data_IF_200626651122
#
_entry.id   IF_200626651122
#
_cell.length_a   1.000
_cell.length_b   1.000
_cell.length_c   1.000
_cell.angle_alpha   90.00
_cell.angle_beta   90.00
_cell.angle_gamma   90.00
#
_symmetry.space_group_name_H-M   'P 1'
#
loop_
_entity.id
_entity.type
_entity.pdbx_description
1 polymer ?
#
# COMPACT_ATOMS: atom_id res chain seq x y z
N UNK A 1 -12.49 22.84 -13.47
CA UNK A 1 -13.75 21.93 -14.11
C UNK A 1 -14.03 20.87 -13.14
N UNK A 2 -12.93 19.39 -13.37
CA UNK A 2 -13.29 18.41 -12.19
C UNK A 2 -13.73 18.93 -10.63
N UNK A 3 -13.16 20.16 -10.13
CA UNK A 3 -13.25 20.10 -8.95
C UNK A 3 -14.66 20.59 -8.68
N UNK A 4 -15.27 21.10 -9.46
CA UNK A 4 -16.56 22.42 -9.39
C UNK A 4 -17.69 20.41 -9.58
N UNK A 5 -17.29 20.23 -10.62
CA UNK A 5 -18.30 18.58 -11.07
C UNK A 5 -17.95 17.63 -9.42
N UNK A 6 -16.84 17.72 -8.70
CA UNK A 6 -16.95 16.69 -7.63
C UNK A 6 -17.93 17.54 -6.53
N UNK A 7 -17.63 18.69 -6.30
CA UNK A 7 -18.58 19.31 -5.31
C UNK A 7 -20.27 19.39 -5.36
N UNK A 8 -20.53 19.44 -6.95
CA UNK A 8 -21.84 19.80 -7.36
C UNK A 8 -22.78 18.21 -7.40
N UNK A 9 -22.39 17.31 -6.53
CA UNK A 9 -23.02 15.55 -7.27
C UNK A 9 -23.10 15.43 -7.91
N UNK A 10 -22.77 16.07 -8.92
CA UNK A 10 -23.26 15.36 -10.76
C UNK A 10 -22.53 14.37 -10.90
N UNK A 11 -21.35 13.92 -10.52
CA UNK A 11 -20.52 12.18 -10.79
C UNK A 11 -21.18 11.15 -9.57
N UNK A 12 -20.94 10.03 -10.18
CA UNK A 12 -21.84 8.79 -9.68
C UNK A 12 -20.83 8.21 -8.33
N UNK A 13 -21.16 7.76 -7.03
CA UNK A 13 -20.21 8.11 -6.28
C UNK A 13 -18.57 7.40 -6.33
N UNK A 14 -18.66 6.04 -7.15
CA UNK A 14 -17.38 6.25 -7.57
C UNK A 14 -16.48 6.91 -8.14
N UNK A 15 -17.08 7.35 -9.21
CA UNK A 15 -16.50 8.55 -10.34
C UNK A 15 -16.19 10.05 -9.44
N UNK A 16 -17.24 10.36 -8.16
CA UNK A 16 -16.78 11.36 -7.79
C UNK A 16 -15.57 11.29 -6.54
N UNK A 17 -15.56 9.61 -5.79
CA UNK A 17 -13.94 9.70 -5.10
C UNK A 17 -12.89 9.22 -5.89
N UNK A 18 -12.61 8.71 -7.12
CA UNK A 18 -11.44 8.98 -8.43
C UNK A 18 -11.31 10.25 -8.18
N UNK A 19 -12.15 11.04 -9.16
CA UNK A 19 -11.81 12.66 -8.90
C UNK A 19 -11.28 13.36 -8.13
N UNK A 20 -11.63 13.01 -6.77
CA UNK A 20 -11.43 13.34 -5.61
C UNK A 20 -10.12 13.05 -5.22
N UNK A 21 -9.69 11.49 -5.36
CA UNK A 21 -8.15 11.98 -5.04
C UNK A 21 -7.54 11.76 -5.96
N UNK A 22 -7.69 11.87 -7.62
CA UNK A 22 -7.10 12.30 -8.39
C UNK A 22 -6.42 13.87 -8.69
N UNK A 23 -7.30 14.87 -8.18
CA UNK A 23 -7.25 15.99 -7.68
C UNK A 23 -5.77 16.28 -6.63
N UNK A 24 -6.43 14.91 -5.15
CA UNK A 24 -5.37 15.06 -4.35
C UNK A 24 -3.75 14.97 -4.47
N UNK A 25 -3.47 14.08 -5.15
CA UNK A 25 -2.66 13.08 -6.02
C UNK A 25 -2.20 12.67 -7.30
N UNK A 26 -2.08 13.16 -8.25
CA UNK A 26 -2.17 12.84 -9.57
C UNK A 26 -2.18 11.44 -9.82
N UNK A 27 -2.73 10.91 -10.82
CA UNK A 27 -2.34 8.99 -10.72
C UNK A 27 -0.60 8.73 -11.14
N UNK A 28 -0.07 9.70 -11.89
CA UNK A 28 1.47 9.58 -12.49
C UNK A 28 2.37 9.66 -10.94
N UNK A 29 1.61 9.79 -10.30
CA UNK A 29 2.47 10.52 -8.38
C UNK A 29 2.11 9.30 -7.77
N UNK A 30 1.00 8.81 -8.08
CA UNK A 30 0.33 7.68 -6.85
C UNK A 30 1.06 6.31 -7.02
N UNK A 31 1.08 5.95 -5.91
CA UNK A 31 1.40 4.84 -5.57
C UNK A 31 0.97 3.84 -6.19
N UNK A 32 0.89 2.76 -7.03
CA UNK A 32 0.33 1.81 -7.95
C UNK A 32 -0.15 1.15 -6.84
N UNK A 33 0.31 0.80 -5.92
CA UNK A 33 -0.57 -0.92 -4.91
C UNK A 33 -1.51 -0.01 -4.25
N UNK A 34 -1.53 1.04 -3.86
CA UNK A 34 -2.28 2.14 -3.22
C UNK A 34 -4.00 2.44 -3.74
N UNK A 35 -3.59 2.80 -5.12
CA UNK A 35 -4.24 3.26 -6.30
C UNK A 35 -5.48 1.70 -6.65
N UNK A 36 -3.92 0.71 -6.71
CA UNK A 36 -5.05 -0.30 -7.27
C UNK A 36 -6.26 -0.97 -5.66
N UNK A 37 -6.55 -0.67 -4.67
CA UNK A 37 -7.22 -0.80 -3.87
C UNK A 37 -8.04 -0.01 -3.74
N UNK A 38 -8.11 1.26 -3.99
CA UNK A 38 -9.39 2.25 -4.59
C UNK A 38 -9.72 1.83 -5.65
N UNK A 39 -9.46 1.38 -6.40
CA UNK A 39 -9.85 1.17 -7.63
C UNK A 39 -10.46 0.02 -8.12
N UNK A 40 -9.87 -1.09 -7.22
CA UNK A 40 -10.96 -2.35 -7.43
C UNK A 40 -12.13 -1.79 -6.55
N UNK A 41 -11.99 -1.36 -5.32
CA UNK A 41 -13.45 -1.09 -4.75
C UNK A 41 -14.49 -0.21 -5.71
N UNK A 42 -13.89 0.91 -6.82
CA UNK A 42 -14.84 1.44 -7.67
C UNK A 42 -15.44 0.78 -8.39
N UNK A 43 -14.39 0.17 -9.23
CA UNK A 43 -14.41 -0.81 -9.79
C UNK A 43 -15.37 -2.21 -10.02
N UNK A 44 -15.86 -2.33 -8.66
CA UNK A 44 -17.23 -3.35 -8.14
C UNK A 44 -18.29 -2.42 -8.33
N UNK A 45 -18.28 -1.07 -8.19
CA UNK A 45 -19.21 -0.16 -8.32
C UNK A 45 -19.48 0.00 -9.45
N UNK A 46 -19.00 0.10 -10.20
CA UNK A 46 -19.08 0.41 -11.75
C UNK A 46 -19.89 -0.62 -12.62
N UNK A 47 -21.11 0.30 -13.26
CA UNK A 47 -22.29 -0.55 -14.02
C UNK A 47 -21.54 -1.19 -15.13
N UNK A 48 -21.66 -2.62 -15.60
CA UNK A 48 -20.80 -3.34 -16.61
C UNK A 48 -19.47 -3.64 -16.45
N UNK A 49 -19.20 -3.76 -15.21
CA UNK A 49 -17.77 -4.23 -14.53
C UNK A 49 -17.82 -5.66 -14.92
N UNK A 50 -16.68 -6.31 -15.51
CA UNK A 50 -16.62 -7.79 -15.47
C UNK A 50 -16.25 -8.51 -14.05
N UNK A 51 -16.83 -9.46 -13.41
CA UNK A 51 -16.93 -10.45 -12.85
C UNK A 51 -15.52 -10.60 -12.47
N UNK A 52 -14.94 -10.93 -13.57
CA UNK A 52 -14.03 -12.59 -13.75
C UNK A 52 -12.75 -11.52 -13.77
N UNK A 53 -12.78 -9.97 -13.88
CA UNK A 53 -11.42 -9.35 -14.10
C UNK A 53 -11.53 -8.71 -12.50
N UNK A 54 -12.49 -8.40 -11.78
CA UNK A 54 -12.47 -7.74 -10.52
C UNK A 54 -12.19 -9.14 -9.87
N UNK A 55 -12.13 -10.48 -10.18
CA UNK A 55 -11.77 -11.96 -9.32
C UNK A 55 -9.91 -11.91 -9.68
N UNK A 56 -9.53 -11.83 -11.09
CA UNK A 56 -8.16 -12.03 -11.43
C UNK A 56 -7.55 -10.81 -11.08
N UNK A 57 -7.95 -9.27 -10.32
CA UNK A 57 -7.48 -8.22 -9.58
C UNK A 57 -6.89 -8.67 -8.21
N UNK A 58 -8.64 -9.15 -7.73
CA UNK A 58 -8.09 -9.78 -6.15
C UNK A 58 -6.90 -10.72 -5.85
N UNK A 59 -7.23 -11.55 -6.79
CA UNK A 59 -6.15 -13.05 -6.78
C UNK A 59 -4.55 -12.11 -6.94
N UNK A 60 -4.24 -11.62 -8.03
CA UNK A 60 -2.97 -11.00 -8.10
C UNK A 60 -2.34 -10.09 -7.26
N UNK A 61 -3.28 -8.83 -6.59
CA UNK A 61 -3.21 -8.35 -5.26
C UNK A 61 -2.90 -9.20 -4.05
N UNK A 62 -3.56 -10.42 -4.20
CA UNK A 62 -3.03 -11.34 -2.89
C UNK A 62 -2.16 -11.46 -2.94
N UNK A 63 -1.80 -12.75 -4.19
CA UNK A 63 -0.59 -12.98 -4.66
C UNK A 63 0.59 -12.23 -4.36
N UNK A 64 0.79 -11.18 -4.27
CA UNK A 64 1.92 -9.95 -4.32
C UNK A 64 2.05 -9.31 -2.87
N UNK A 65 0.85 -9.78 -2.13
CA UNK A 65 0.46 -9.23 -0.88
C UNK A 65 1.45 -9.96 -0.18
N UNK A 66 1.23 -11.50 -0.04
CA UNK A 66 1.70 -12.74 0.13
C UNK A 66 3.22 -12.51 0.74
N UNK A 67 3.52 -12.43 -0.82
CA UNK A 67 5.02 -12.52 -1.30
C UNK A 67 5.71 -11.03 -0.82
N UNK A 68 5.78 -10.03 -0.21
CA UNK A 68 5.81 -8.93 0.45
C UNK A 68 5.93 -8.79 1.75
N UNK A 69 4.88 -10.25 2.75
CA UNK A 69 4.77 -10.09 4.11
C UNK A 69 5.86 -10.76 3.76
N UNK A 70 6.17 -12.23 3.54
CA UNK A 70 7.58 -12.62 3.41
C UNK A 70 8.98 -12.32 3.79
N UNK A 71 8.81 -11.29 2.42
CA UNK A 71 9.95 -10.13 2.24
C UNK A 71 9.74 -9.42 3.49
N UNK A 72 9.35 -8.78 3.94
CA UNK A 72 9.09 -8.00 5.61
C UNK A 72 9.77 -8.87 6.52
N UNK A 73 8.75 -10.14 6.53
CA UNK A 73 9.15 -10.88 7.77
C UNK A 73 10.64 -11.18 7.76
N UNK A 74 11.33 -11.33 6.29
CA UNK A 74 12.78 -11.72 6.48
C UNK A 74 13.63 -10.68 6.86
N UNK A 75 13.25 -9.36 6.42
CA UNK A 75 13.61 -7.81 6.35
C UNK A 75 14.12 -8.17 7.77
N UNK A 76 12.92 -7.71 8.90
CA UNK A 76 12.34 -7.80 10.02
C UNK A 76 13.37 -8.62 11.12
N UNK A 77 13.53 -9.94 10.40
CA UNK A 77 14.35 -11.02 11.36
C UNK A 77 15.44 -10.53 11.03
N UNK A 78 16.16 -10.43 10.11
CA UNK A 78 18.02 -9.62 9.53
C UNK A 78 17.93 -8.48 10.58
N UNK A 79 16.86 -7.31 10.53
CA UNK A 79 16.74 -6.40 11.39
C UNK A 79 17.13 -6.76 12.70
N UNK A 80 16.18 -7.65 13.51
CA UNK A 80 16.74 -7.57 14.98
C UNK A 80 17.74 -8.42 15.21
N UNK A 81 18.15 -8.96 14.40
CA UNK A 81 19.36 -10.02 14.66
C UNK A 81 20.60 -8.77 15.08
N UNK A 82 20.75 -8.25 13.86
CA UNK A 82 21.41 -7.26 13.28
C UNK A 82 21.99 -6.20 14.74
N UNK A 83 20.31 -5.52 15.15
CA UNK A 83 20.37 -4.32 15.82
C UNK A 83 20.96 -5.46 17.78
N UNK A 84 20.00 -6.70 17.69
CA UNK A 84 21.10 -7.75 19.06
C UNK A 84 22.15 -7.38 18.95
N UNK A 85 23.14 -8.11 17.85
CA UNK A 85 24.23 -8.75 17.90
C UNK A 85 25.29 -6.84 18.02
N UNK A 86 24.90 -6.10 17.40
CA UNK A 86 25.31 -4.54 17.68
C UNK A 86 25.39 -4.30 20.10
N UNK A 87 24.17 -4.39 19.81
CA UNK A 87 23.81 -4.29 21.65
C UNK A 87 25.00 -4.78 21.95
N UNK A 88 24.84 -6.55 22.36
CA UNK A 88 25.63 -7.13 22.63
C UNK A 88 27.15 -6.93 22.50
N UNK A 89 27.92 -6.87 21.30
CA UNK A 89 29.26 -6.29 21.04
C UNK A 89 29.34 -4.77 21.83
N UNK A 90 28.47 -3.86 22.13
CA UNK A 90 28.82 -2.62 22.60
C UNK A 90 28.47 -2.88 24.06
N UNK A 91 27.67 -3.43 24.34
CA UNK A 91 27.55 -4.20 26.24
C UNK A 91 28.77 -4.66 26.67
N UNK A 92 29.40 -5.47 25.67
CA UNK A 92 30.98 -6.43 26.25
C UNK A 92 32.10 -5.35 26.10
N UNK A 93 31.96 -4.57 25.47
CA UNK A 93 32.84 -3.03 25.14
C UNK A 93 33.08 -2.36 26.86
N UNK A 94 31.50 -2.26 26.80
CA UNK A 94 31.48 -1.66 28.37
C UNK A 94 31.95 -2.31 29.18
N UNK A 95 31.66 -3.29 29.23
CA UNK A 95 32.63 -4.17 30.62
C UNK A 95 33.60 -4.31 30.35
N UNK A 96 34.56 -4.76 29.25
CA UNK A 96 35.85 -4.40 28.96
C UNK A 96 36.47 -3.24 29.37
N UNK A 97 35.70 -2.29 28.96
CA UNK A 97 36.21 -1.20 29.81
C UNK A 97 35.95 -0.61 31.33
N UNK A 98 35.48 -0.99 31.73
CA UNK A 98 35.21 -1.28 33.53
C UNK A 98 36.11 -2.26 34.30
N UNK A 99 36.65 -2.97 33.63
CA UNK A 99 37.70 -3.80 33.89
C UNK A 99 39.09 -3.50 34.14
#
# INVERSE_FOLDING_TARGET
HLELMSQDSVLNPPLAEQVKRALSLPLPRTFKRVETICYMSAYEREVGNIPLLLELAKLDFNLLQHIHLEELKAISEYAYLSISLRILHWINNMRLCAS
#
